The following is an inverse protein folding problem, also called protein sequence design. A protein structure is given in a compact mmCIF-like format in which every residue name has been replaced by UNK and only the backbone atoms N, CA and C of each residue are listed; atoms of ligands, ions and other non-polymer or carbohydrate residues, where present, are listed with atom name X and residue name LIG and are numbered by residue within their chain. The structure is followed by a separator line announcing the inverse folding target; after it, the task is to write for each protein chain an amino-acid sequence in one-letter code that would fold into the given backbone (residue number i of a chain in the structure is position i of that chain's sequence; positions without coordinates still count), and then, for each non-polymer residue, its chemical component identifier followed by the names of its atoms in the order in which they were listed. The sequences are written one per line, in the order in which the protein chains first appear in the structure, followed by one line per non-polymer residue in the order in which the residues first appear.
data_IF_537359701070
#
_entry.id   IF_537359701070
#
_cell.length_a   1.000
_cell.length_b   1.000
_cell.length_c   1.000
_cell.angle_alpha   90.00
_cell.angle_beta   90.00
_cell.angle_gamma   90.00
#
_symmetry.space_group_name_H-M   'P 1'
#
loop_
_entity.id
_entity.type
_entity.pdbx_description
1 polymer ?
#
# COMPACT_ATOMS: atom_id res chain seq x y z
N UNK A 1 -33.08 -13.02 19.08
CA UNK A 1 -32.69 -11.71 17.89
C UNK A 1 -31.66 -11.91 18.19
N UNK A 2 -30.36 -12.17 17.54
CA UNK A 2 -28.65 -12.40 17.81
C UNK A 2 -28.61 -10.90 17.60
N UNK A 3 -27.94 -10.24 17.98
CA UNK A 3 -27.26 -8.85 17.60
C UNK A 3 -26.21 -9.32 16.49
N UNK A 4 -26.67 -8.52 15.32
CA UNK A 4 -25.94 -8.54 14.11
C UNK A 4 -24.62 -7.89 14.64
N UNK A 5 -23.68 -8.65 14.39
CA UNK A 5 -22.31 -8.04 15.16
C UNK A 5 -21.58 -7.01 14.32
N UNK A 6 -21.95 -5.90 14.01
CA UNK A 6 -21.47 -4.27 13.27
C UNK A 6 -19.70 -4.81 12.49
N UNK A 7 -20.02 -5.23 11.27
CA UNK A 7 -19.56 -5.54 10.59
C UNK A 7 -17.56 -4.32 10.68
N UNK A 8 -16.44 -4.76 10.76
CA UNK A 8 -15.35 -3.87 10.62
C UNK A 8 -15.14 -3.10 8.92
N UNK A 9 -15.05 -1.77 9.09
CA UNK A 9 -14.83 -1.17 7.69
C UNK A 9 -13.28 -1.27 7.71
N UNK A 10 -13.04 -1.85 6.89
CA UNK A 10 -11.47 -1.53 6.74
C UNK A 10 -11.02 -0.80 4.68
N UNK A 11 -10.16 0.38 5.10
CA UNK A 11 -9.99 1.21 3.20
C UNK A 11 -8.81 1.17 3.36
N UNK A 12 -8.06 0.20 2.07
CA UNK A 12 -6.77 0.08 1.59
C UNK A 12 -6.72 0.40 0.24
N UNK A 13 -5.28 1.25 0.62
CA UNK A 13 -4.70 2.25 -0.75
C UNK A 13 -3.93 1.54 -1.38
N UNK A 14 -3.51 1.35 -2.59
CA UNK A 14 -2.66 0.01 -3.33
C UNK A 14 -3.40 -0.83 -3.23
N UNK A 15 -4.37 -1.64 -3.10
CA UNK A 15 -5.58 -2.57 -3.03
C UNK A 15 -5.07 -3.54 -4.42
N UNK A 16 -4.87 -3.06 -5.66
CA UNK A 16 -4.05 -3.49 -6.51
C UNK A 16 -2.88 -4.18 -6.56
N UNK A 17 -1.86 -4.07 -5.45
CA UNK A 17 -0.47 -4.45 -5.39
C UNK A 17 -0.49 -6.27 -5.00
N UNK A 18 0.66 -6.48 -4.72
CA UNK A 18 0.77 -7.65 -4.08
C UNK A 18 0.33 -7.57 -2.59
N UNK A 19 0.94 -6.83 -1.59
CA UNK A 19 0.71 -6.94 -0.32
C UNK A 19 -1.45 -6.55 -0.34
N UNK A 20 -1.93 -5.72 -0.67
CA UNK A 20 -3.21 -5.02 -1.14
C UNK A 20 -4.02 -6.11 -0.96
N UNK A 21 -3.50 -6.87 -2.18
CA UNK A 21 -4.48 -8.13 -2.88
C UNK A 21 -4.42 -9.82 -2.08
N UNK A 22 -3.03 -9.67 -0.75
CA UNK A 22 -3.86 -10.54 -0.19
C UNK A 22 -4.19 -10.00 1.46
N UNK A 23 -3.94 -8.93 1.50
CA UNK A 23 -4.71 -8.31 2.76
C UNK A 23 -6.15 -8.14 3.03
N UNK A 24 -7.17 -7.99 1.50
CA UNK A 24 -8.15 -7.65 0.69
C UNK A 24 -8.91 -9.07 1.34
N UNK A 25 -7.77 -10.08 0.91
CA UNK A 25 -8.33 -11.75 0.72
C UNK A 25 -8.68 -11.90 2.44
N UNK A 26 -7.58 -11.77 3.35
CA UNK A 26 -7.30 -11.68 4.80
C UNK A 26 -8.90 -11.60 5.65
N UNK A 27 -8.62 -9.99 5.17
CA UNK A 27 -9.56 -9.24 6.04
C UNK A 27 -11.15 -9.68 5.36
N UNK A 28 -11.18 -10.25 4.18
CA UNK A 28 -12.77 -10.76 4.01
C UNK A 28 -12.69 -12.30 4.98
N UNK A 29 -12.31 -12.72 4.77
CA UNK A 29 -12.10 -14.04 5.56
C UNK A 29 -12.02 -13.80 7.46
N UNK A 30 -11.88 -12.73 7.92
CA UNK A 30 -12.06 -12.33 9.08
C UNK A 30 -13.33 -11.66 9.06
N UNK A 31 -13.92 -11.20 8.16
CA UNK A 31 -15.48 -10.78 7.92
C UNK A 31 -15.72 -9.57 7.81
N UNK A 32 -14.92 -8.56 7.65
CA UNK A 32 -14.60 -6.98 7.71
C UNK A 32 -15.58 -6.88 6.25
N UNK A 33 -15.55 -5.71 6.21
CA UNK A 33 -16.26 -4.87 4.70
C UNK A 33 -14.93 -4.23 4.15
N UNK A 34 -14.66 -4.58 3.16
CA UNK A 34 -13.27 -4.17 2.65
C UNK A 34 -13.62 -3.18 1.63
N UNK A 35 -12.91 -1.92 1.52
CA UNK A 35 -13.06 -0.81 0.75
C UNK A 35 -11.63 -0.91 -0.19
N UNK A 36 -11.43 -0.89 -1.45
CA UNK A 36 -9.86 -0.58 -2.08
C UNK A 36 -10.09 1.03 -2.78
N UNK A 37 -8.96 1.41 -2.77
CA UNK A 37 -8.35 2.75 -3.67
C UNK A 37 -8.07 1.97 -4.81
N UNK A 38 -8.27 2.46 -5.91
CA UNK A 38 -7.95 2.18 -7.19
C UNK A 38 -7.70 3.30 -8.17
N UNK A 39 -6.89 3.52 -8.84
CA UNK A 39 -6.34 4.45 -9.39
C UNK A 39 -7.07 4.26 -11.10
N UNK A 40 -7.17 5.33 -11.57
CA UNK A 40 -7.94 4.94 -12.96
C UNK A 40 -6.89 4.80 -13.66
N UNK A 41 -6.95 3.57 -14.67
CA UNK A 41 -6.22 3.61 -15.73
C UNK A 41 -6.96 3.18 -16.69
N UNK A 42 -6.32 3.24 -17.76
CA UNK A 42 -7.09 2.73 -19.32
C UNK A 42 -6.94 1.45 -19.49
N UNK A 43 -6.12 0.77 -19.31
CA UNK A 43 -6.14 -0.81 -18.53
C UNK A 43 -6.47 -0.84 -17.32
N UNK A 44 -6.87 -1.93 -17.26
CA UNK A 44 -8.12 -2.55 -15.98
C UNK A 44 -6.68 -3.88 -15.64
N UNK A 45 -5.71 -3.11 -14.90
CA UNK A 45 -4.79 -3.95 -13.91
C UNK A 45 -5.11 -4.47 -12.45
N UNK A 46 -6.01 -4.88 -12.65
CA UNK A 46 -7.04 -5.66 -11.68
C UNK A 46 -6.45 -7.33 -11.47
N UNK A 47 -6.04 -8.24 -12.16
CA UNK A 47 -5.65 -9.24 -12.27
C UNK A 47 -5.55 -9.99 -11.03
N UNK A 48 -4.96 -9.50 -9.58
CA UNK A 48 -5.02 -10.06 -8.85
C UNK A 48 -6.12 -10.05 -7.82
N UNK A 49 -7.25 -9.21 -7.99
CA UNK A 49 -8.42 -9.12 -7.45
C UNK A 49 -9.59 -9.37 -8.45
N UNK A 50 -9.07 -9.97 -9.54
CA UNK A 50 -10.44 -10.23 -10.91
C UNK A 50 -11.30 -11.67 -10.14
N UNK A 51 -10.71 -12.65 -8.48
CA UNK A 51 -11.39 -13.69 -8.11
C UNK A 51 -12.60 -12.60 -7.42
N UNK A 52 -12.04 -11.81 -7.16
CA UNK A 52 -12.64 -10.93 -5.74
C UNK A 52 -14.00 -10.42 -6.27
N UNK A 53 -13.55 -9.44 -7.96
CA UNK A 53 -14.78 -8.66 -8.45
C UNK A 53 -15.96 -9.61 -9.17
N UNK A 54 -15.19 -10.97 -9.73
CA UNK A 54 -15.83 -11.39 -10.52
C UNK A 54 -17.22 -11.83 -9.26
N UNK A 55 -16.97 -12.70 -8.22
CA UNK A 55 -17.77 -12.93 -7.77
C UNK A 55 -18.98 -11.87 -6.77
N UNK A 56 -20.41 -12.43 -7.47
CA UNK A 56 -21.83 -11.36 -6.64
C UNK A 56 -21.61 -11.72 -5.26
N UNK A 57 -21.82 -12.58 -4.68
CA UNK A 57 -21.79 -12.70 -2.95
C UNK A 57 -20.41 -12.05 -2.22
N UNK A 58 -19.50 -11.40 -3.37
CA UNK A 58 -18.15 -10.58 -2.58
C UNK A 58 -18.33 -9.15 -2.89
N UNK A 59 -18.23 -9.41 -4.40
CA UNK A 59 -18.00 -7.82 -4.70
C UNK A 59 -19.98 -6.89 -5.46
N UNK A 60 -19.32 -5.46 -4.56
CA UNK A 60 -21.02 -4.84 -3.99
C UNK A 60 -21.71 -5.50 -2.59
N UNK A 61 -21.18 -6.43 -2.10
CA UNK A 61 -21.53 -6.95 -0.89
C UNK A 61 -20.77 -6.39 0.62
N UNK A 62 -19.63 -6.64 0.22
CA UNK A 62 -18.49 -6.80 1.24
C UNK A 62 -17.05 -6.58 0.60
N UNK A 63 -17.04 -6.32 -0.68
CA UNK A 63 -16.07 -5.86 -1.22
C UNK A 63 -15.94 -4.96 -2.47
N UNK A 64 -15.64 -2.99 -2.10
CA UNK A 64 -15.58 -2.90 -3.15
C UNK A 64 -14.40 -2.18 -3.38
N UNK A 65 -14.62 -1.46 -4.48
CA UNK A 65 -13.20 -0.43 -5.49
C UNK A 65 -14.21 1.12 -5.49
N UNK A 66 -13.29 1.74 -5.01
CA UNK A 66 -13.04 3.41 -5.40
C UNK A 66 -12.28 3.84 -6.74
N UNK A 67 -12.55 4.52 -7.51
CA UNK A 67 -11.53 5.39 -8.28
C UNK A 67 -11.27 6.78 -7.34
N UNK A 68 -9.64 7.14 -6.53
CA UNK A 68 -9.38 7.86 -5.98
C UNK A 68 -7.62 7.81 -6.52
N UNK A 69 -6.81 8.97 -6.46
CA UNK A 69 -5.63 9.08 -6.15
C UNK A 69 -5.09 9.95 -5.20
N UNK A 70 -3.62 9.70 -4.52
CA UNK A 70 -3.33 9.97 -3.64
C UNK A 70 -2.87 11.64 -3.59
N UNK A 71 -2.74 11.93 -5.10
CA UNK A 71 -2.49 13.14 -5.69
C UNK A 71 -3.97 14.23 -5.59
N UNK A 72 -5.26 13.41 -5.69
CA UNK A 72 -6.13 13.99 -5.64
C UNK A 72 -6.82 14.26 -4.12
N UNK A 73 -6.67 15.27 -3.12
CA UNK A 73 -7.24 15.62 -2.19
C UNK A 73 -8.84 15.41 -2.00
N UNK A 74 -9.53 15.73 -3.06
CA UNK A 74 -10.78 16.05 -2.95
C UNK A 74 -11.68 14.87 -3.47
N UNK A 75 -11.33 13.89 -4.12
CA UNK A 75 -11.76 12.63 -4.16
C UNK A 75 -11.77 11.31 -3.00
N UNK A 76 -10.23 11.77 -2.82
CA UNK A 76 -9.39 10.85 -1.39
C UNK A 76 -10.18 11.26 -0.20
N UNK A 77 -10.50 12.75 -0.28
CA UNK A 77 -11.85 12.95 1.41
C UNK A 77 -13.39 12.56 1.10
N UNK A 78 -13.62 12.83 -0.52
CA UNK A 78 -15.21 11.73 -0.58
C UNK A 78 -15.56 10.68 -0.43
N UNK A 79 -13.96 9.97 -0.76
CA UNK A 79 -13.95 8.49 -0.14
C UNK A 79 -13.59 8.12 0.95
N UNK A 80 -13.20 8.73 1.71
CA UNK A 80 -12.98 8.84 3.35
C UNK A 80 -14.52 8.88 4.35
N UNK A 81 -15.03 9.86 3.77
CA UNK A 81 -15.94 10.46 4.46
C UNK A 81 -17.03 9.44 3.75
N UNK A 82 -16.99 9.10 2.92
CA UNK A 82 -18.16 8.09 2.07
C UNK A 82 -18.33 6.35 2.88
N UNK A 83 -17.19 5.94 3.20
CA UNK A 83 -16.88 4.58 3.73
C UNK A 83 -16.90 4.73 4.95
N UNK A 84 -16.49 5.84 5.45
CA UNK A 84 -16.18 5.99 7.24
C UNK A 84 -15.80 4.98 7.77
N UNK A 85 -14.44 4.36 7.39
CA UNK A 85 -13.46 3.07 7.74
C UNK A 85 -13.48 3.38 9.05
N UNK A 86 -13.11 2.18 9.81
CA UNK A 86 -12.21 1.78 11.09
C UNK A 86 -10.63 1.88 11.33
N UNK A 87 -10.44 1.25 10.05
CA UNK A 87 -9.15 0.96 9.83
C UNK A 87 -8.28 0.92 8.97
N UNK A 88 -7.49 1.81 8.06
CA UNK A 88 -6.68 2.12 7.10
C UNK A 88 -5.45 1.77 7.48
N UNK A 89 -5.09 0.59 5.62
CA UNK A 89 -3.90 0.38 5.28
C UNK A 89 -3.61 0.75 4.27
N UNK A 90 -2.76 1.68 4.66
CA UNK A 90 -1.90 2.45 3.76
C UNK A 90 -0.72 2.05 2.84
N UNK A 91 -0.90 1.07 1.69
CA UNK A 91 0.06 0.72 0.92
C UNK A 91 0.39 0.55 -0.19
N UNK A 92 -0.31 1.99 -0.92
CA UNK A 92 -0.11 2.81 -2.33
C UNK A 92 1.32 3.80 -2.26
N UNK A 93 2.09 3.81 -3.14
CA UNK A 93 3.21 4.31 -3.37
C UNK A 93 3.42 4.12 -4.36
N UNK A 94 4.63 4.83 -5.57
CA UNK A 94 5.94 4.30 -6.22
C UNK A 94 7.02 3.61 -5.68
N UNK A 95 6.87 2.14 -5.61
CA UNK A 95 7.65 1.35 -5.29
C UNK A 95 8.86 0.94 -5.23
N UNK A 96 8.82 1.24 -6.98
CA UNK A 96 10.24 1.02 -7.35
C UNK A 96 11.28 1.82 -7.57
N UNK A 97 12.38 1.41 -7.50
CA UNK A 97 13.57 2.13 -6.78
C UNK A 97 14.42 2.66 -8.02
N UNK A 98 14.53 2.09 -8.77
CA UNK A 98 15.01 2.47 -10.02
C UNK A 98 14.10 3.39 -10.40
N UNK A 99 13.16 3.75 -10.95
CA UNK A 99 12.37 4.12 -11.08
C UNK A 99 12.30 5.46 -10.43
N UNK A 100 12.46 5.80 -8.98
CA UNK A 100 12.06 7.25 -8.25
C UNK A 100 13.31 7.93 -9.00
N UNK A 101 14.52 7.42 -9.21
CA UNK A 101 15.72 8.37 -9.98
C UNK A 101 15.38 9.00 -11.39
N UNK A 102 14.14 8.12 -12.38
CA UNK A 102 14.06 8.93 -13.14
C UNK A 102 12.35 10.20 -13.02
N UNK A 103 11.43 9.48 -12.09
CA UNK A 103 10.32 10.16 -11.65
C UNK A 103 10.57 10.87 -9.79
N UNK A 104 11.50 11.38 -9.27
CA UNK A 104 11.86 12.12 -8.42
C UNK A 104 10.46 12.86 -7.81
N UNK A 105 9.86 13.60 -8.57
CA UNK A 105 8.96 14.43 -8.16
C UNK A 105 7.82 13.61 -7.96
N UNK A 106 7.48 12.97 -8.36
CA UNK A 106 6.13 11.82 -8.84
C UNK A 106 6.31 11.09 -7.43
N UNK A 107 7.43 10.02 -7.29
CA UNK A 107 7.57 9.62 -6.61
C UNK A 107 7.37 10.52 -4.94
N UNK A 108 8.13 11.57 -4.58
CA UNK A 108 7.74 12.23 -3.35
C UNK A 108 6.15 12.59 -3.50
N UNK A 109 5.68 13.20 -4.28
CA UNK A 109 4.53 13.44 -4.40
C UNK A 109 3.26 12.40 -4.03
N UNK A 110 3.41 11.31 -4.51
CA UNK A 110 2.22 9.89 -4.75
C UNK A 110 2.88 9.71 -3.02
N UNK A 111 4.29 9.42 -2.53
CA UNK A 111 4.51 8.58 -1.19
C UNK A 111 4.47 9.29 0.18
N UNK A 112 5.51 10.26 -0.37
CA UNK A 112 5.44 11.60 0.76
C UNK A 112 4.35 12.10 1.13
N UNK A 113 3.80 13.43 0.24
CA UNK A 113 3.14 14.45 0.15
C UNK A 113 1.20 13.26 0.30
N UNK A 114 1.32 12.61 -0.24
CA UNK A 114 -0.01 11.59 -0.35
C UNK A 114 -0.13 10.87 1.23
N UNK A 115 0.60 10.46 1.75
CA UNK A 115 0.80 10.16 3.23
C UNK A 115 0.40 10.74 4.22
N UNK A 116 1.36 12.02 4.47
CA UNK A 116 1.16 13.70 5.06
C UNK A 116 -0.95 13.68 4.10
N UNK A 117 -0.99 14.00 3.47
CA UNK A 117 -2.50 14.37 2.83
C UNK A 117 -3.77 13.29 3.78
N UNK A 118 -3.09 12.40 3.89
CA UNK A 118 -4.04 11.32 4.29
C UNK A 118 -4.15 11.71 5.84
N UNK A 119 -3.25 11.71 6.84
CA UNK A 119 -2.93 11.92 7.72
C UNK A 119 -3.89 13.25 8.12
N UNK A 120 -3.67 14.32 7.64
CA UNK A 120 -4.20 15.52 7.67
C UNK A 120 -5.97 15.29 7.75
N UNK A 121 -6.14 14.14 6.82
CA UNK A 121 -7.94 13.88 6.42
C UNK A 121 -8.23 13.00 7.30
N UNK A 122 -7.49 12.67 8.24
CA UNK A 122 -7.73 11.20 9.13
C UNK A 122 -8.11 11.96 10.26
N UNK A 123 -6.81 13.23 10.28
CA UNK A 123 -7.64 13.95 11.62
C UNK A 123 -8.44 15.04 11.97
N UNK A 124 -8.75 15.19 10.81
CA UNK A 124 -10.39 15.96 10.83
C UNK A 124 -11.54 15.38 10.91
N UNK A 125 -11.01 13.84 10.69
CA UNK A 125 -12.74 12.93 10.76
C UNK A 125 -13.50 13.13 12.44
N UNK A 126 -14.16 12.90 12.64
CA UNK A 126 -15.12 13.35 13.97
C UNK A 126 -14.67 11.50 14.64
N UNK A 127 -14.27 10.68 13.73
CA UNK A 127 -13.57 9.83 14.68
C UNK A 127 -12.89 9.10 13.73
N UNK A 128 -11.31 9.24 14.39
CA UNK A 128 -10.04 8.68 13.14
C UNK A 128 -10.03 7.39 13.46
N UNK A 129 -9.95 6.69 11.94
CA UNK A 129 -9.57 5.48 11.94
C UNK A 129 -8.20 5.26 12.37
N UNK A 130 -8.01 3.68 13.14
CA UNK A 130 -6.74 3.34 13.02
C UNK A 130 -6.03 3.03 11.72
N UNK A 131 -4.75 3.91 11.60
CA UNK A 131 -3.77 3.35 10.47
C UNK A 131 -2.57 3.32 10.45
N UNK A 132 -2.43 2.06 9.44
CA UNK A 132 -1.43 1.84 9.23
C UNK A 132 -0.65 2.29 8.09
N UNK A 133 0.76 2.31 7.85
CA UNK A 133 1.29 2.92 6.98
C UNK A 133 2.84 2.23 6.80
N UNK A 134 2.48 1.34 5.12
CA UNK A 134 3.67 0.23 4.82
C UNK A 134 4.62 1.38 4.60
N UNK A 135 5.95 1.26 5.74
CA UNK A 135 7.07 1.72 5.44
C UNK A 135 8.34 1.04 4.56
N UNK A 136 9.42 1.27 4.62
CA UNK A 136 10.34 0.50 3.91
C UNK A 136 11.47 0.47 4.59
N UNK A 137 12.67 -0.71 4.15
CA UNK A 137 13.60 -0.58 4.65
C UNK A 137 14.67 0.34 3.90
N UNK A 138 14.36 0.70 2.89
CA UNK A 138 14.88 2.11 2.13
C UNK A 138 15.46 3.37 2.83
N UNK A 139 14.50 3.31 3.96
CA UNK A 139 14.74 4.50 5.21
C UNK A 139 15.72 4.26 5.63
N UNK A 140 16.53 2.72 6.03
CA UNK A 140 17.91 2.70 6.53
C UNK A 140 19.25 2.81 5.45
N UNK A 141 18.72 3.06 3.84
CA UNK A 141 19.61 3.10 3.06
C UNK A 141 21.39 2.54 3.55
N UNK A 142 22.39 2.73 3.75
CA UNK A 142 23.75 2.64 4.04
C UNK A 142 24.08 2.58 5.58
N UNK A 143 22.95 1.35 6.04
CA UNK A 143 23.24 1.61 7.62
C UNK A 143 24.36 1.55 8.08
N UNK A 144 24.99 2.17 8.98
CA UNK A 144 26.62 1.85 9.85
C UNK A 144 26.23 1.04 10.50
N UNK A 145 25.30 0.34 11.23
CA UNK A 145 25.80 -0.85 11.64
C UNK A 145 24.38 -2.21 11.32
N UNK A 146 24.98 -3.01 11.49
CA UNK A 146 23.60 -4.52 10.77
C UNK A 146 23.75 -5.30 12.24
N UNK A 147 22.63 -6.41 12.53
CA UNK A 147 21.35 -5.56 11.80
C UNK A 147 20.37 -5.06 12.00
N UNK A 148 20.06 -4.80 11.56
CA UNK A 148 18.81 -3.26 11.52
C UNK A 148 17.90 -3.42 12.25
N UNK A 149 17.12 -2.15 13.33
CA UNK A 149 16.21 -2.79 14.22
C UNK A 149 15.42 -1.11 13.95
N UNK A 150 14.41 -0.83 14.94
CA UNK A 150 13.37 -0.10 14.80
C UNK A 150 14.49 1.13 15.43
N UNK A 151 15.68 1.38 16.13
CA UNK A 151 16.55 2.29 16.34
C UNK A 151 17.69 2.90 15.51
N UNK A 152 17.82 2.36 14.45
CA UNK A 152 18.57 2.30 13.42
C UNK A 152 18.57 3.42 12.98
N UNK A 153 19.40 4.32 13.06
CA UNK A 153 19.06 5.57 12.06
C UNK A 153 18.86 5.34 10.61
N UNK A 154 17.87 7.01 9.96
CA UNK A 154 17.33 7.11 9.17
C UNK A 154 18.79 7.16 7.51
N UNK A 155 18.74 7.02 6.79
CA UNK A 155 20.07 7.11 5.85
C UNK A 155 19.75 6.98 4.28
N UNK A 156 18.47 6.93 4.07
CA UNK A 156 18.03 6.97 2.67
C UNK A 156 19.13 7.63 1.69
N UNK A 157 19.61 6.29 0.56
CA UNK A 157 19.92 6.86 -0.61
C UNK A 157 19.42 7.21 -2.06
N UNK A 158 18.27 6.93 -1.94
CA UNK A 158 17.30 7.24 -2.86
C UNK A 158 16.08 7.77 -2.98
N UNK A 159 15.74 8.37 -3.89
CA UNK A 159 14.32 8.98 -3.81
C UNK A 159 13.19 8.40 -2.88
N UNK A 160 12.90 7.40 -3.51
CA UNK A 160 12.03 6.17 -3.03
C UNK A 160 11.81 5.92 -1.12
N UNK A 161 13.16 5.78 -0.88
CA UNK A 161 14.18 5.77 0.18
C UNK A 161 13.65 7.36 0.98
N UNK A 162 14.10 8.12 0.70
CA UNK A 162 13.74 9.80 0.72
C UNK A 162 11.95 9.85 1.36
N UNK A 163 11.54 9.91 0.27
CA UNK A 163 10.04 9.69 0.77
C UNK A 163 9.08 9.07 1.86
N UNK A 164 9.43 7.47 1.65
CA UNK A 164 9.59 6.65 2.71
C UNK A 164 9.79 7.32 4.34
N UNK A 165 10.97 7.53 4.25
CA UNK A 165 11.84 8.16 5.64
C UNK A 165 10.94 9.53 6.01
N UNK A 166 10.54 10.35 4.68
CA UNK A 166 9.63 11.34 5.36
C UNK A 166 8.26 10.87 5.87
N UNK A 167 7.39 9.80 4.85
CA UNK A 167 6.25 9.21 5.73
C UNK A 167 6.22 8.74 6.97
N UNK A 168 7.63 8.09 7.34
CA UNK A 168 7.51 7.20 8.41
C UNK A 168 7.47 8.10 9.35
N UNK A 169 8.14 9.54 8.99
CA UNK A 169 8.39 10.57 10.89
C UNK A 169 6.98 11.01 10.89
N UNK A 170 6.29 11.53 9.83
CA UNK A 170 4.69 11.81 9.62
C UNK A 170 3.72 11.41 10.49
N UNK A 171 3.99 9.99 10.05
CA UNK A 171 3.11 8.81 11.20
C UNK A 171 3.71 9.14 12.39
N UNK A 172 4.70 8.91 12.88
CA UNK A 172 5.53 9.06 14.13
C UNK A 172 5.04 10.48 14.57
N UNK A 173 4.79 11.22 14.20
CA UNK A 173 4.95 13.15 14.42
C UNK A 173 3.39 12.91 15.29
N UNK A 174 2.30 12.50 13.85
CA UNK A 174 0.77 13.07 14.24
C UNK A 174 0.45 12.07 15.12
N UNK A 175 0.87 10.47 15.49
CA UNK A 175 0.61 9.89 16.70
C UNK A 175 0.76 10.25 17.84
N UNK A 176 2.32 11.20 17.88
CA UNK A 176 2.90 11.51 19.10
C UNK A 176 2.06 13.07 19.53
N UNK A 177 1.57 13.72 18.61
CA UNK A 177 1.18 15.27 18.14
C UNK A 177 -0.65 15.16 18.19
N UNK A 178 -1.03 14.37 17.98
CA UNK A 178 -2.37 14.49 17.51
C UNK A 178 -3.03 13.29 18.16
N UNK A 179 -2.74 12.95 18.79
CA UNK A 179 -2.88 11.30 19.31
C UNK A 179 -3.92 10.05 18.65
N UNK A 180 -3.44 10.15 17.13
CA UNK A 180 -4.20 9.45 16.44
C UNK A 180 -3.45 7.98 16.43
N UNK A 181 -3.71 7.05 16.53
CA UNK A 181 -3.62 5.49 16.38
C UNK A 181 -2.84 4.95 15.24
N UNK A 182 -1.32 5.34 14.59
CA UNK A 182 -0.97 5.37 13.99
C UNK A 182 0.50 4.50 14.05
N UNK A 183 0.82 3.44 12.93
CA UNK A 183 1.67 3.12 13.09
C UNK A 183 2.82 2.76 11.71
N UNK A 184 3.79 2.28 11.90
CA UNK A 184 4.66 1.89 10.46
C UNK A 184 5.12 0.33 10.47
N UNK A 185 5.06 -0.42 9.09
CA UNK A 185 5.75 -1.44 9.15
C UNK A 185 7.17 -1.32 8.58
N UNK A 186 7.56 -1.68 8.98
CA UNK A 186 9.19 -1.50 8.20
C UNK A 186 9.27 -2.82 7.24
N UNK A 187 8.96 -2.50 5.89
CA UNK A 187 8.65 -3.97 5.40
C UNK A 187 10.06 -4.24 4.59
N UNK A 188 10.71 -5.26 4.61
CA UNK A 188 11.83 -5.56 4.06
C UNK A 188 11.42 -6.37 2.22
N UNK A 189 12.38 -7.12 1.68
CA UNK A 189 12.15 -7.14 0.44
C UNK A 189 10.71 -8.71 1.02
N UNK A 190 9.85 -8.95 0.02
CA UNK A 190 8.77 -10.12 0.20
C UNK A 190 7.93 -10.54 -0.99
N UNK A 191 8.30 -11.84 -1.07
CA UNK A 191 8.21 -12.43 -2.41
C UNK A 191 7.24 -13.05 -2.62
N UNK A 192 5.95 -13.11 -3.22
CA UNK A 192 4.79 -13.78 -3.80
C UNK A 192 4.72 -14.40 -5.42
N UNK A 193 3.99 -15.19 -5.52
CA UNK A 193 3.41 -15.17 -6.85
C UNK A 193 2.76 -13.79 -7.38
N UNK A 194 2.74 -12.89 -6.77
CA UNK A 194 1.73 -11.93 -7.03
C UNK A 194 2.49 -10.70 -7.33
N UNK A 195 3.82 -10.94 -7.08
CA UNK A 195 5.03 -9.90 -7.21
C UNK A 195 5.09 -9.10 -8.46
N UNK A 196 5.48 -7.97 -8.95
CA UNK A 196 5.42 -7.39 -10.12
C UNK A 196 6.38 -8.22 -10.53
N UNK A 197 6.35 -8.01 -11.89
CA UNK A 197 6.69 -8.85 -13.12
C UNK A 197 8.65 -7.86 -13.25
N UNK A 198 8.61 -6.73 -13.22
CA UNK A 198 9.47 -5.86 -13.20
C UNK A 198 10.70 -6.06 -11.90
N UNK A 199 9.90 -6.41 -11.02
CA UNK A 199 11.18 -6.92 -9.64
C UNK A 199 11.80 -7.93 -10.25
N UNK A 200 13.17 -8.03 -9.40
CA UNK A 200 13.54 -9.09 -10.28
C UNK A 200 13.97 -10.36 -10.02
N UNK A 201 13.55 -10.21 -8.05
CA UNK A 201 12.58 -11.80 -8.16
C UNK A 201 11.65 -12.45 -8.72
N UNK A 202 10.85 -11.80 -9.57
CA UNK A 202 9.88 -12.28 -10.37
C UNK A 202 10.44 -12.53 -12.27
N UNK A 203 11.26 -11.36 -12.52
CA UNK A 203 11.84 -11.35 -13.93
C UNK A 203 12.93 -12.39 -13.63
N UNK A 204 13.65 -13.15 -12.71
CA UNK A 204 14.38 -14.28 -12.94
C UNK A 204 13.67 -15.53 -12.96
N UNK A 205 12.35 -15.81 -12.05
CA UNK A 205 11.95 -16.63 -12.12
C UNK A 205 11.14 -17.03 -13.13
N UNK A 206 10.57 -15.98 -14.00
CA UNK A 206 9.82 -16.18 -15.19
C UNK A 206 10.78 -16.73 -16.45
N UNK A 207 12.14 -15.92 -16.42
CA UNK A 207 13.18 -16.06 -17.52
C UNK A 207 13.55 -17.43 -17.59
N UNK A 208 13.94 -18.03 -16.17
CA UNK A 208 14.67 -19.36 -15.86
C UNK A 208 13.04 -20.30 -16.26
N UNK A 209 12.07 -19.95 -16.13
CA UNK A 209 10.62 -21.48 -16.29
C UNK A 209 10.80 -21.11 -17.78
N UNK A 210 10.53 -19.71 -18.40
CA UNK A 210 11.10 -19.53 -20.21
C UNK A 210 12.51 -20.67 -20.68
N UNK A 211 13.21 -20.27 -20.14
CA UNK A 211 14.30 -20.72 -20.57
C UNK A 211 14.34 -22.48 -20.72
N UNK A 212 13.70 -23.01 -19.46
CA UNK A 212 13.17 -24.26 -19.11
C UNK A 212 12.49 -25.07 -20.27
N UNK A 213 11.16 -23.90 -20.94
CA UNK A 213 10.57 -24.44 -21.81
C UNK A 213 11.16 -24.15 -23.31
N UNK A 214 12.44 -23.86 -23.23
CA UNK A 214 12.83 -23.67 -24.86
C UNK A 214 12.48 -22.51 -25.15
N UNK A 215 11.98 -21.28 -24.59
CA UNK A 215 11.07 -20.31 -25.19
C UNK A 215 11.96 -18.67 -25.21
N UNK A 216 12.80 -19.05 -24.09
CA UNK A 216 14.31 -18.07 -23.76
C UNK A 216 15.25 -19.06 -23.81
N UNK A 217 16.56 -18.39 -24.78
CA UNK A 217 17.97 -18.61 -24.77
C UNK A 217 19.15 -18.04 -23.51
N UNK A 218 18.62 -17.09 -23.09
CA UNK A 218 19.39 -16.55 -21.59
C UNK A 218 18.26 -15.29 -20.49
N UNK A 219 18.46 -15.17 -19.80
CA UNK A 219 18.11 -14.13 -18.50
C UNK A 219 18.91 -12.55 -19.25
N UNK A 220 17.56 -11.98 -19.57
CA UNK A 220 17.36 -10.71 -19.81
C UNK A 220 17.33 -9.65 -18.84
#
# INVERSE_FOLDING_TARGET
MTAEQKKKVALITGITGQDGSYLAELLLDKGYEVHGIVRRTSSLSRSRLDHLYSDPNIYGQRFFLHYAELEDPTTLRRVLVKVAPEEIYHLAGQSHVGLSFEIPETTCETTAVGTLRLLEMIRDLPRPPRFYHASSSEIFGEPARMPQNERTPFAPVNPYGCAKAFATQMVVIYRRTFGLFACNGIMYNHESPRRGENFVTRKICRSAAAIKLGLQKELL
#
